data_IF_880711945706
#
_entry.id   IF_880711945706
#
_cell.length_a   1.000
_cell.length_b   1.000
_cell.length_c   1.000
_cell.angle_alpha   90.00
_cell.angle_beta   90.00
_cell.angle_gamma   90.00
#
_symmetry.space_group_name_H-M   'P 1'
#
loop_
_entity.id
_entity.type
_entity.pdbx_description
1 polymer ?
#
# COMPACT_ATOMS: atom_id res chain seq x y z
N UNK A 1 -86.01 -1.29 -9.16
CA UNK A 1 -86.02 -1.91 -7.60
C UNK A 1 -84.91 -2.92 -7.06
N UNK A 2 -83.99 -2.53 -6.18
CA UNK A 2 -82.97 -3.47 -5.69
C UNK A 2 -82.40 -4.53 -6.92
N UNK A 3 -81.32 -5.07 -6.89
CA UNK A 3 -80.52 -5.87 -6.08
C UNK A 3 -80.15 -7.22 -7.01
N UNK A 4 -78.89 -7.66 -7.52
CA UNK A 4 -78.23 -8.31 -8.43
C UNK A 4 -77.84 -9.91 -7.56
N UNK A 5 -77.82 -11.28 -7.74
CA UNK A 5 -77.27 -12.07 -6.51
C UNK A 5 -76.16 -12.45 -7.46
N UNK A 6 -75.59 -13.43 -6.27
CA UNK A 6 -74.49 -13.95 -5.53
C UNK A 6 -74.31 -16.05 -7.01
N UNK A 7 -72.97 -16.04 -7.22
CA UNK A 7 -73.00 -17.54 -7.40
C UNK A 7 -71.50 -17.87 -6.33
N UNK A 8 -71.43 -18.65 -5.76
CA UNK A 8 -70.55 -18.95 -4.53
C UNK A 8 -69.99 -20.50 -4.75
N UNK A 9 -69.49 -21.54 -4.66
CA UNK A 9 -68.93 -22.40 -4.46
C UNK A 9 -67.23 -22.77 -4.76
N UNK A 10 -66.21 -22.67 -3.89
CA UNK A 10 -65.59 -23.37 -2.39
C UNK A 10 -64.70 -24.33 -2.57
N UNK A 11 -63.62 -24.31 -2.79
CA UNK A 11 -62.31 -25.23 -2.14
C UNK A 11 -61.54 -24.98 -1.28
N UNK A 12 -61.72 -25.12 -0.32
CA UNK A 12 -60.68 -25.75 1.08
C UNK A 12 -58.95 -25.38 1.52
N UNK A 13 -59.13 -24.99 2.19
CA UNK A 13 -57.56 -24.88 3.37
C UNK A 13 -56.91 -26.19 3.53
N UNK A 14 -55.57 -25.73 3.67
CA UNK A 14 -54.88 -26.76 4.15
C UNK A 14 -53.87 -25.64 4.92
N UNK A 15 -53.75 -25.60 6.16
CA UNK A 15 -52.50 -24.82 6.71
C UNK A 15 -51.20 -25.62 7.67
N UNK A 16 -50.37 -25.48 6.90
CA UNK A 16 -48.87 -26.56 7.49
C UNK A 16 -48.07 -25.51 7.42
N UNK A 17 -47.09 -25.37 8.25
CA UNK A 17 -46.04 -24.31 8.46
C UNK A 17 -44.86 -24.90 7.70
N UNK A 18 -44.08 -24.29 7.50
CA UNK A 18 -42.52 -24.48 6.77
C UNK A 18 -41.71 -23.88 7.67
N UNK A 19 -40.41 -24.04 8.41
CA UNK A 19 -39.49 -23.47 9.35
C UNK A 19 -38.64 -22.86 8.75
N UNK A 20 -38.00 -21.62 8.94
CA UNK A 20 -36.54 -20.99 8.90
C UNK A 20 -35.58 -21.69 9.57
N UNK A 21 -34.50 -22.44 8.42
CA UNK A 21 -33.31 -22.36 8.26
C UNK A 21 -32.11 -22.40 7.90
N UNK A 22 -31.09 -21.90 8.53
CA UNK A 22 -29.87 -20.78 8.63
C UNK A 22 -29.31 -21.16 6.86
N UNK A 23 -28.97 -19.55 7.17
CA UNK A 23 -28.09 -19.49 5.71
C UNK A 23 -26.61 -19.74 6.67
N UNK A 24 -25.91 -21.16 6.02
CA UNK A 24 -24.43 -21.04 6.53
C UNK A 24 -23.62 -20.03 6.52
N UNK A 25 -23.02 -19.20 7.43
CA UNK A 25 -21.96 -18.46 7.47
C UNK A 25 -20.76 -18.76 7.06
N UNK A 26 -20.12 -19.08 5.98
CA UNK A 26 -18.44 -19.37 5.95
C UNK A 26 -17.41 -18.48 6.25
N UNK A 27 -16.63 -18.28 7.59
CA UNK A 27 -15.56 -17.49 8.09
C UNK A 27 -14.82 -18.53 8.30
N UNK A 28 -14.00 -18.76 7.22
CA UNK A 28 -12.46 -19.85 7.55
C UNK A 28 -11.64 -18.64 8.56
N UNK A 29 -11.63 -18.91 9.63
CA UNK A 29 -10.61 -18.62 10.10
C UNK A 29 -9.35 -19.76 10.23
N UNK A 30 -8.43 -19.61 9.75
CA UNK A 30 -7.02 -20.37 10.05
C UNK A 30 -6.15 -19.94 10.49
N UNK A 31 -6.21 -19.57 11.81
CA UNK A 31 -5.65 -19.76 13.27
C UNK A 31 -4.21 -20.42 13.23
N UNK A 32 -3.60 -20.35 12.76
CA UNK A 32 -2.21 -21.21 12.91
C UNK A 32 -1.15 -21.29 14.05
N UNK A 33 -1.63 -22.25 14.80
CA UNK A 33 -0.71 -22.49 15.92
C UNK A 33 0.42 -23.23 16.07
N UNK A 34 1.45 -22.97 16.28
CA UNK A 34 2.50 -23.44 16.17
C UNK A 34 3.27 -24.10 17.11
N UNK A 35 2.92 -25.32 17.59
CA UNK A 35 3.70 -26.21 18.36
C UNK A 35 4.72 -26.26 18.76
N UNK A 36 5.17 -25.69 19.82
CA UNK A 36 6.41 -25.99 20.51
C UNK A 36 6.69 -27.56 20.79
N UNK A 37 7.07 -28.17 20.04
CA UNK A 37 8.03 -29.41 20.31
C UNK A 37 9.70 -29.53 20.87
N UNK A 38 10.11 -29.05 22.04
CA UNK A 38 11.26 -29.89 22.52
C UNK A 38 11.22 -31.12 22.42
N UNK A 39 12.65 -31.41 22.36
CA UNK A 39 13.40 -32.68 22.23
C UNK A 39 15.23 -32.91 21.69
N UNK A 40 15.75 -32.62 23.07
CA UNK A 40 17.37 -33.05 23.37
C UNK A 40 17.78 -34.41 22.09
N UNK A 41 18.88 -33.96 21.71
CA UNK A 41 19.45 -35.29 21.53
C UNK A 41 21.05 -35.10 21.92
N UNK A 42 21.62 -34.97 22.65
CA UNK A 42 22.98 -35.08 22.69
C UNK A 42 24.07 -35.40 22.15
N UNK A 43 25.79 -34.98 21.62
CA UNK A 43 26.45 -35.78 21.53
C UNK A 43 27.20 -35.07 21.88
N UNK A 44 28.40 -35.48 22.77
CA UNK A 44 29.50 -35.39 22.94
C UNK A 44 31.02 -35.69 21.64
N UNK A 45 31.59 -34.54 21.69
CA UNK A 45 33.52 -34.51 21.94
C UNK A 45 33.93 -34.15 21.23
N UNK A 46 35.15 -33.17 22.15
CA UNK A 46 36.39 -33.16 22.24
C UNK A 46 37.40 -32.61 21.01
N UNK A 47 37.59 -31.37 21.28
CA UNK A 47 39.12 -30.96 22.07
C UNK A 47 39.55 -29.89 22.28
N UNK A 48 39.74 -29.38 23.59
CA UNK A 48 40.99 -28.43 24.17
C UNK A 48 42.25 -28.75 23.39
N UNK A 49 43.01 -27.48 23.00
CA UNK A 49 43.93 -27.03 23.79
C UNK A 49 44.40 -25.71 23.38
N UNK A 50 45.15 -25.05 24.22
CA UNK A 50 45.49 -23.96 25.02
C UNK A 50 46.60 -23.79 24.10
N UNK A 51 47.46 -22.24 24.75
CA UNK A 51 49.04 -21.87 24.41
C UNK A 51 49.07 -20.50 23.01
N UNK A 52 49.20 -19.60 23.34
CA UNK A 52 49.51 -18.57 24.52
C UNK A 52 50.59 -17.89 23.98
N UNK A 53 50.29 -16.03 24.60
CA UNK A 53 51.60 -15.46 24.76
C UNK A 53 52.11 -14.70 23.18
N UNK A 54 52.56 -13.52 23.20
CA UNK A 54 52.81 -12.36 24.02
C UNK A 54 53.18 -11.47 22.53
N UNK A 55 52.05 -9.83 23.14
CA UNK A 55 53.41 -8.92 23.23
C UNK A 55 53.51 -8.09 21.93
N UNK A 56 54.12 -6.80 22.23
CA UNK A 56 54.85 -5.92 21.58
C UNK A 56 53.78 -4.59 20.54
N UNK A 57 53.12 -3.97 20.91
CA UNK A 57 53.57 -2.50 20.93
C UNK A 57 54.06 -1.44 19.37
N UNK A 58 53.64 -0.63 19.52
CA UNK A 58 54.06 0.55 19.04
C UNK A 58 53.54 1.83 18.31
N UNK A 59 52.91 2.24 18.54
CA UNK A 59 52.77 3.90 18.38
C UNK A 59 52.69 4.34 17.06
N UNK A 60 51.73 5.48 16.82
CA UNK A 60 51.77 7.10 16.27
C UNK A 60 50.30 7.57 16.36
N UNK A 61 49.69 8.25 17.06
CA UNK A 61 50.02 9.79 17.29
C UNK A 61 49.25 10.29 16.01
N UNK A 62 48.19 11.35 16.73
CA UNK A 62 47.72 12.70 16.07
C UNK A 62 46.63 12.02 14.92
N UNK A 63 45.78 13.03 15.10
CA UNK A 63 45.59 14.43 15.49
C UNK A 63 43.84 14.78 15.60
N UNK A 64 43.45 15.38 16.50
CA UNK A 64 42.18 15.81 16.76
C UNK A 64 41.01 16.72 15.19
N UNK A 65 39.92 16.33 14.70
CA UNK A 65 39.51 17.51 14.45
C UNK A 65 38.01 17.19 14.94
N UNK A 66 37.57 18.42 16.16
CA UNK A 66 36.21 18.60 16.17
C UNK A 66 35.66 19.60 15.02
N UNK A 67 34.50 18.88 14.67
CA UNK A 67 33.49 19.58 13.69
C UNK A 67 32.08 19.07 14.16
N UNK A 68 31.29 19.59 15.13
CA UNK A 68 29.76 20.25 15.15
C UNK A 68 29.30 20.78 13.92
N UNK A 69 28.93 19.85 13.24
CA UNK A 69 28.16 20.56 12.50
C UNK A 69 26.51 20.09 12.81
N UNK A 70 26.25 20.84 13.64
CA UNK A 70 24.66 20.87 14.05
C UNK A 70 24.06 21.62 12.58
N UNK A 71 23.21 20.79 11.89
CA UNK A 71 22.49 21.58 11.06
C UNK A 71 20.56 21.62 11.64
N UNK A 72 20.40 22.20 12.08
CA UNK A 72 19.55 22.77 12.58
C UNK A 72 18.67 23.71 10.84
N UNK A 73 17.74 23.08 9.82
CA UNK A 73 17.52 23.73 9.34
C UNK A 73 15.96 22.93 8.87
N UNK A 74 15.36 23.69 9.65
CA UNK A 74 13.94 24.20 9.44
C UNK A 74 13.83 24.72 8.43
N UNK A 75 13.34 24.62 6.91
CA UNK A 75 12.40 25.44 6.18
C UNK A 75 13.39 25.07 4.59
N UNK A 76 13.59 23.96 4.01
CA UNK A 76 14.05 23.17 2.88
C UNK A 76 12.40 23.35 1.74
N UNK A 77 12.53 24.57 1.04
CA UNK A 77 11.48 24.73 -0.15
C UNK A 77 12.08 23.60 -1.06
N UNK A 78 11.96 22.47 -0.47
CA UNK A 78 12.10 21.15 -1.89
C UNK A 78 11.38 20.61 -2.40
N UNK A 79 10.42 21.68 -3.41
CA UNK A 79 9.79 20.54 -4.68
C UNK A 79 9.84 21.67 -6.10
N UNK A 80 9.55 20.41 -7.01
CA UNK A 80 9.90 20.42 -8.31
C UNK A 80 10.79 19.52 -8.45
N UNK A 81 11.21 18.36 -7.94
CA UNK A 81 12.04 16.52 -8.66
C UNK A 81 11.55 15.89 -7.40
N UNK A 82 10.77 16.12 -6.52
CA UNK A 82 10.48 14.75 -5.53
C UNK A 82 9.45 13.82 -6.43
N UNK A 83 9.73 12.52 -6.28
CA UNK A 83 9.31 11.35 -6.93
C UNK A 83 9.04 10.39 -6.67
N UNK A 84 9.50 10.67 -5.17
CA UNK A 84 9.01 9.66 -4.02
C UNK A 84 7.76 10.17 -3.15
N UNK A 85 7.11 9.52 -2.80
CA UNK A 85 6.02 9.87 -1.41
C UNK A 85 5.97 8.82 -0.52
N UNK A 86 7.34 9.62 0.90
CA UNK A 86 8.06 8.69 2.06
C UNK A 86 7.09 9.59 2.81
N UNK A 87 7.76 9.05 4.21
CA UNK A 87 7.55 9.58 5.33
C UNK A 87 7.56 12.05 5.22
N UNK A 88 7.84 12.09 4.69
CA UNK A 88 8.42 13.48 4.43
C UNK A 88 7.25 14.34 4.09
N UNK A 89 6.31 13.58 2.80
CA UNK A 89 5.02 14.21 2.61
C UNK A 89 3.88 13.65 3.09
N UNK A 90 3.49 12.40 3.76
CA UNK A 90 2.74 11.63 3.98
C UNK A 90 1.92 12.41 5.78
N UNK A 91 1.97 13.35 5.40
CA UNK A 91 1.44 14.53 6.68
C UNK A 91 0.14 15.35 6.31
N UNK A 92 -1.05 15.32 7.65
CA UNK A 92 -1.97 16.23 6.87
C UNK A 92 -1.62 17.53 6.22
N UNK A 93 -1.38 18.07 6.93
CA UNK A 93 -0.38 19.69 6.50
C UNK A 93 -0.06 19.32 5.24
N UNK A 94 0.78 18.50 4.41
CA UNK A 94 0.64 18.37 3.28
C UNK A 94 -0.33 17.90 2.22
N UNK A 95 -1.33 16.78 2.70
CA UNK A 95 -2.23 16.59 1.82
C UNK A 95 -3.22 17.96 2.05
N UNK A 96 -3.46 18.76 3.08
CA UNK A 96 -4.20 20.17 2.65
C UNK A 96 -3.77 21.03 1.97
N UNK A 97 -2.51 21.11 1.39
CA UNK A 97 -1.88 22.33 0.63
C UNK A 97 -1.75 21.61 -0.70
N UNK A 98 -1.99 20.43 -1.16
CA UNK A 98 -2.88 20.20 -2.40
C UNK A 98 -3.70 21.09 -3.51
N UNK A 99 -3.27 21.43 -4.37
CA UNK A 99 -4.13 22.45 -4.68
C UNK A 99 -5.17 21.24 -5.06
N UNK A 100 -6.90 21.97 -5.10
CA UNK A 100 -7.80 21.73 -5.40
C UNK A 100 -8.17 21.05 -6.68
N UNK A 101 -7.86 21.37 -7.59
CA UNK A 101 -8.04 21.42 -9.17
C UNK A 101 -7.14 20.43 -9.64
N UNK A 102 -6.00 19.84 -8.68
CA UNK A 102 -5.13 18.99 -9.21
C UNK A 102 -5.85 17.57 -8.20
N UNK A 103 -6.78 17.66 -7.20
CA UNK A 103 -7.45 16.56 -6.33
C UNK A 103 -8.13 16.28 -7.64
N UNK A 104 -9.39 17.72 -8.04
CA UNK A 104 -10.48 17.37 -8.83
C UNK A 104 -10.14 16.54 -9.96
N UNK A 105 -8.70 17.17 -10.81
CA UNK A 105 -8.22 16.50 -12.21
C UNK A 105 -8.26 14.68 -11.91
N UNK A 106 -7.07 14.57 -11.00
CA UNK A 106 -7.20 13.42 -10.33
C UNK A 106 -8.46 12.58 -9.80
N UNK A 107 -9.51 12.86 -9.50
CA UNK A 107 -10.76 12.07 -9.15
C UNK A 107 -11.55 12.21 -10.13
N UNK A 108 -11.70 13.10 -11.43
CA UNK A 108 -12.40 13.00 -12.76
C UNK A 108 -11.57 12.18 -13.57
N UNK A 109 -10.33 12.10 -13.70
CA UNK A 109 -8.97 11.24 -15.01
C UNK A 109 -9.13 10.02 -15.04
N UNK A 110 -8.66 9.80 -13.39
CA UNK A 110 -7.90 8.43 -13.00
C UNK A 110 -8.83 7.68 -12.55
N UNK A 111 -8.85 6.06 -13.18
CA UNK A 111 -9.21 5.06 -12.86
C UNK A 111 -7.96 3.99 -11.98
N UNK A 112 -8.57 3.55 -10.81
CA UNK A 112 -6.71 2.94 -10.23
C UNK A 112 -7.50 1.49 -10.43
N UNK A 113 -6.87 0.42 -10.25
CA UNK A 113 -6.87 -0.60 -10.68
C UNK A 113 -5.36 -1.21 -9.53
N UNK A 114 -5.84 -1.55 -8.30
CA UNK A 114 -4.89 -2.15 -7.38
C UNK A 114 -4.90 -4.02 -6.97
N UNK A 115 -4.02 -3.97 -7.07
CA UNK A 115 -3.93 -5.73 -6.65
C UNK A 115 -2.86 -5.42 -5.79
N UNK A 116 -3.04 -6.69 -4.73
CA UNK A 116 -2.51 -6.78 -3.29
C UNK A 116 -3.21 -7.77 -2.36
N UNK A 117 -2.18 -8.44 -1.40
CA UNK A 117 -2.85 -9.02 -0.12
C UNK A 117 -2.49 -8.03 0.74
N UNK A 118 -2.85 -8.59 2.03
CA UNK A 118 -3.16 -8.19 3.48
C UNK A 118 -2.13 -6.94 3.77
N UNK A 119 -1.19 -6.36 3.33
CA UNK A 119 -0.41 -5.42 3.66
C UNK A 119 -0.76 -4.55 2.91
N UNK A 120 -1.29 -4.45 1.60
CA UNK A 120 -1.40 -3.29 0.77
C UNK A 120 -2.76 -3.01 0.73
N UNK A 121 -3.69 -3.59 1.93
CA UNK A 121 -4.83 -2.93 2.45
C UNK A 121 -4.74 -1.62 2.95
N UNK A 122 -3.39 -0.97 3.66
CA UNK A 122 -2.81 0.17 4.66
C UNK A 122 -3.65 1.26 3.28
N UNK A 123 -3.01 1.36 2.02
CA UNK A 123 -3.36 2.35 0.84
C UNK A 123 -5.20 2.32 1.40
N UNK A 124 -5.47 1.25 0.68
CA UNK A 124 -7.11 1.35 0.31
C UNK A 124 -7.87 1.70 1.39
N UNK A 125 -7.72 1.11 3.04
CA UNK A 125 -8.18 1.08 4.33
C UNK A 125 -8.23 2.52 4.53
N UNK A 126 -6.71 3.53 4.27
CA UNK A 126 -6.89 4.90 4.31
C UNK A 126 -7.86 5.97 3.26
N UNK A 127 -7.63 5.21 2.26
CA UNK A 127 -8.24 6.06 1.16
C UNK A 127 -9.57 6.13 1.55
N UNK A 128 -10.33 4.50 1.62
CA UNK A 128 -11.95 5.02 1.93
C UNK A 128 -12.06 5.41 2.99
N UNK A 129 -11.01 5.42 4.41
CA UNK A 129 -11.67 6.36 5.41
C UNK A 129 -11.74 7.67 5.16
N UNK A 130 -10.77 8.39 4.64
CA UNK A 130 -10.27 9.69 3.70
C UNK A 130 -12.04 10.67 3.86
N UNK A 131 -12.62 10.11 2.96
CA UNK A 131 -14.18 11.22 3.10
C UNK A 131 -15.07 11.27 4.40
N UNK A 132 -14.24 10.33 5.44
CA UNK A 132 -15.67 11.13 6.54
C UNK A 132 -14.71 11.83 7.44
N UNK A 133 -13.68 11.97 6.98
CA UNK A 133 -12.22 13.36 7.93
C UNK A 133 -12.80 14.55 8.13
N UNK A 134 -12.82 15.21 7.58
CA UNK A 134 -13.14 16.76 7.73
C UNK A 134 -14.62 16.67 7.08
N UNK A 135 -14.80 18.21 7.06
CA UNK A 135 -16.63 18.06 6.17
C UNK A 135 -16.09 19.23 5.02
N UNK A 136 -16.76 18.39 4.28
CA UNK A 136 -16.33 18.80 2.42
C UNK A 136 -15.03 17.86 1.91
N UNK A 137 -15.12 16.89 3.01
CA UNK A 137 -13.77 15.48 2.30
C UNK A 137 -14.32 14.49 1.66
N UNK A 138 -15.69 14.65 1.49
CA UNK A 138 -16.44 13.71 0.97
C UNK A 138 -16.86 13.73 -0.60
N UNK A 139 -16.48 15.31 -0.55
CA UNK A 139 -16.51 15.57 -1.90
C UNK A 139 -15.32 16.08 -2.51
N UNK A 140 -14.29 16.32 -1.89
CA UNK A 140 -12.74 16.72 -2.32
C UNK A 140 -11.46 15.02 -2.00
N UNK A 141 -12.16 14.52 -1.59
CA UNK A 141 -11.48 12.63 -1.70
C UNK A 141 -12.43 11.96 -1.29
N UNK A 142 -13.59 12.50 -2.47
CA UNK A 142 -14.61 11.06 -2.55
C UNK A 142 -14.18 9.84 -3.80
N UNK A 143 -14.56 9.18 -2.47
CA UNK A 143 -13.79 7.40 -3.58
C UNK A 143 -14.87 7.00 -4.07
N UNK A 144 -15.17 5.76 -4.93
CA UNK A 144 -16.07 4.97 -5.26
C UNK A 144 -15.18 3.42 -5.67
N UNK A 145 -15.68 2.44 -4.95
CA UNK A 145 -15.29 0.98 -5.29
C UNK A 145 -16.20 0.19 -6.41
N UNK A 146 -14.92 -0.33 -7.16
CA UNK A 146 -15.54 -1.14 -8.47
C UNK A 146 -16.47 -1.35 -9.36
N UNK A 147 -17.13 0.57 -9.24
CA UNK A 147 -18.10 0.88 -10.29
C UNK A 147 -17.83 2.60 -10.12
N UNK A 148 -17.61 3.00 -11.15
CA UNK A 148 -17.35 4.24 -11.32
C UNK A 148 -18.78 5.42 -10.96
N UNK A 149 -18.26 6.65 -9.89
CA UNK A 149 -19.16 7.65 -9.54
C UNK A 149 -18.97 9.03 -10.08
N UNK A 150 -19.44 9.48 -11.11
CA UNK A 150 -19.08 10.63 -10.91
C UNK A 150 -18.66 11.49 -10.20
N UNK A 151 -17.56 12.57 -10.26
CA UNK A 151 -16.99 13.07 -9.45
C UNK A 151 -16.21 12.53 -7.97
N UNK A 152 -16.09 10.95 -8.42
CA UNK A 152 -14.72 10.25 -7.29
C UNK A 152 -14.35 9.16 -8.10
N UNK A 153 -13.17 9.28 -7.53
CA UNK A 153 -12.03 8.52 -7.70
C UNK A 153 -12.38 7.07 -7.80
N UNK A 154 -12.30 6.19 -8.79
CA UNK A 154 -12.31 5.39 -8.75
C UNK A 154 -11.58 4.34 -8.27
N UNK A 155 -11.66 2.99 -7.73
CA UNK A 155 -10.62 2.05 -7.60
C UNK A 155 -11.34 1.10 -7.54
N UNK A 156 -10.16 -0.03 -8.67
CA UNK A 156 -10.65 -1.19 -8.33
C UNK A 156 -9.90 -1.87 -7.90
N UNK A 157 -10.59 -2.47 -6.43
CA UNK A 157 -9.35 -3.04 -5.55
C UNK A 157 -9.28 -4.73 -5.68
N UNK A 158 -8.57 -5.47 -5.58
CA UNK A 158 -7.97 -6.97 -5.90
C UNK A 158 -8.17 -7.09 -7.52
N UNK A 159 -8.17 -6.45 -8.01
CA UNK A 159 -8.56 -6.04 -9.94
C UNK A 159 -7.80 -7.02 -10.61
N UNK A 160 -6.74 -7.78 -10.34
CA UNK A 160 -5.73 -7.70 -11.20
C UNK A 160 -5.74 -10.07 -11.19
N UNK A 161 -6.06 -10.45 -10.18
CA UNK A 161 -6.18 -11.79 -9.47
C UNK A 161 -6.58 -12.74 -10.49
N UNK A 162 -7.76 -12.51 -11.38
CA UNK A 162 -8.47 -13.44 -12.13
C UNK A 162 -7.96 -13.45 -13.69
N UNK A 163 -6.86 -12.36 -13.76
CA UNK A 163 -6.17 -12.02 -15.04
C UNK A 163 -5.09 -13.45 -15.15
N UNK A 164 -4.31 -13.78 -14.29
CA UNK A 164 -3.16 -14.63 -13.74
C UNK A 164 -3.19 -15.55 -14.92
N UNK A 165 -2.18 -15.49 -15.63
CA UNK A 165 -1.83 -16.85 -16.33
C UNK A 165 -2.44 -18.43 -15.88
N UNK A 166 -2.96 -18.90 -16.39
CA UNK A 166 -3.23 -20.49 -16.47
C UNK A 166 -2.11 -21.65 -15.54
N UNK A 167 -2.46 -21.58 -15.06
CA UNK A 167 -1.63 -22.53 -13.84
C UNK A 167 -0.86 -21.41 -12.53
N UNK A 168 -0.86 -19.93 -13.17
CA UNK A 168 -0.25 -18.94 -12.35
C UNK A 168 -1.18 -18.21 -11.24
N UNK A 169 -0.34 -17.75 -10.17
CA UNK A 169 -0.80 -17.04 -8.72
C UNK A 169 -0.66 -15.67 -9.16
N UNK A 170 -1.49 -14.70 -8.98
CA UNK A 170 -1.13 -13.47 -9.21
C UNK A 170 -1.87 -12.51 -8.09
N UNK A 171 -2.01 -12.87 -6.38
CA UNK A 171 -2.61 -12.05 -5.67
C UNK A 171 -1.48 -11.10 -5.28
N UNK A 172 -0.61 -10.90 -5.32
CA UNK A 172 0.49 -9.51 -5.04
C UNK A 172 1.76 -10.28 -5.87
N UNK A 173 2.51 -9.50 -5.37
CA UNK A 173 4.18 -9.49 -5.56
C UNK A 173 5.09 -10.20 -4.94
N UNK A 174 4.12 -10.81 -3.50
CA UNK A 174 4.93 -10.97 -3.18
C UNK A 174 4.91 -12.83 -3.27
N UNK A 175 3.94 -13.17 -3.89
CA UNK A 175 3.73 -14.72 -3.96
C UNK A 175 4.36 -15.48 -5.29
N UNK A 176 3.95 -14.35 -6.56
CA UNK A 176 5.02 -14.78 -7.90
C UNK A 176 5.14 -12.90 -8.27
N UNK A 177 6.06 -12.83 -8.15
CA UNK A 177 6.69 -11.36 -9.32
C UNK A 177 6.89 -11.58 -10.34
N UNK A 178 6.91 -13.05 -11.10
CA UNK A 178 7.25 -13.07 -12.56
C UNK A 178 5.85 -12.56 -13.13
N UNK A 179 4.63 -13.84 -12.66
CA UNK A 179 3.36 -13.60 -13.55
C UNK A 179 2.73 -12.04 -13.19
N UNK A 180 3.23 -10.86 -12.32
CA UNK A 180 2.76 -9.91 -12.45
C UNK A 180 2.58 -9.00 -13.77
N UNK A 181 3.58 -8.80 -14.56
CA UNK A 181 3.69 -8.70 -15.75
C UNK A 181 2.99 -9.09 -16.77
N UNK A 182 2.75 -10.66 -16.84
CA UNK A 182 1.74 -11.23 -17.91
C UNK A 182 0.51 -10.92 -17.39
N UNK A 183 -0.34 -10.80 -15.83
CA UNK A 183 -0.97 -10.48 -15.45
C UNK A 183 -1.66 -8.97 -15.99
N UNK A 184 -0.50 -8.37 -16.01
CA UNK A 184 -0.79 -6.86 -16.32
C UNK A 184 -1.28 -6.42 -17.54
N UNK A 185 -0.73 -7.39 -18.45
CA UNK A 185 -0.99 -7.59 -19.97
C UNK A 185 -2.11 -8.20 -20.07
N UNK A 186 -2.94 -9.04 -19.28
CA UNK A 186 -3.89 -9.57 -19.41
C UNK A 186 -4.93 -8.97 -19.61
N UNK A 187 -4.81 -8.00 -17.99
CA UNK A 187 -6.15 -7.22 -17.39
C UNK A 187 -6.08 -5.93 -18.63
N UNK A 188 -5.10 -5.33 -18.96
CA UNK A 188 -5.07 -3.97 -19.91
C UNK A 188 -5.29 -4.40 -21.06
N UNK A 189 -4.95 -5.16 -21.62
CA UNK A 189 -5.48 -5.85 -22.95
C UNK A 189 -6.90 -6.21 -22.99
N UNK A 190 -7.72 -6.33 -21.92
CA UNK A 190 -8.89 -6.52 -21.95
C UNK A 190 -10.37 -5.39 -22.16
N UNK A 191 -11.05 -5.40 -23.10
CA UNK A 191 -11.24 -4.47 -23.28
C UNK A 191 -12.62 -3.70 -22.32
N UNK A 192 -13.08 -4.39 -21.25
CA UNK A 192 -13.53 -3.76 -20.55
C UNK A 192 -12.91 -3.00 -19.14
N UNK A 193 -12.00 -3.35 -19.51
CA UNK A 193 -10.55 -2.31 -18.75
C UNK A 193 -10.07 -1.10 -19.32
N UNK A 194 -10.79 -0.65 -20.14
CA UNK A 194 -9.90 -0.14 -21.23
C UNK A 194 -10.19 1.80 -20.95
N UNK A 195 -11.09 2.12 -19.86
CA UNK A 195 -10.77 3.47 -19.08
C UNK A 195 -9.66 3.11 -17.57
N UNK A 196 -9.16 2.06 -17.07
CA UNK A 196 -8.43 2.09 -16.34
C UNK A 196 -6.78 2.68 -16.87
N UNK A 197 -6.21 3.32 -16.04
CA UNK A 197 -5.35 4.25 -16.65
C UNK A 197 -4.19 4.98 -15.55
N UNK A 198 -4.50 4.13 -14.11
CA UNK A 198 -3.14 3.89 -13.12
C UNK A 198 -3.01 2.60 -12.37
N UNK A 199 -2.13 2.01 -12.70
CA UNK A 199 -1.49 0.85 -11.94
C UNK A 199 -0.69 0.41 -10.88
N UNK A 200 -1.58 -0.06 -10.11
CA UNK A 200 -0.64 -0.39 -8.56
C UNK A 200 -0.44 -1.83 -8.63
N UNK A 201 0.28 -2.25 -7.61
CA UNK A 201 0.77 -3.74 -7.28
C UNK A 201 1.80 -3.75 -5.85
N UNK A 202 1.21 -4.37 -5.09
CA UNK A 202 1.59 -4.33 -3.38
C UNK A 202 2.67 -5.44 -3.11
N UNK A 203 3.98 -5.31 -2.23
CA UNK A 203 4.18 -6.56 -2.11
C UNK A 203 3.79 -6.60 -0.50
N UNK A 204 3.14 -8.09 0.08
CA UNK A 204 3.26 -8.27 0.90
C UNK A 204 4.79 -8.69 2.11
N UNK A 205 5.41 -9.24 1.24
CA UNK A 205 6.85 -9.09 1.73
C UNK A 205 7.65 -8.89 0.67
N UNK A 206 8.76 -7.93 0.71
CA UNK A 206 9.64 -7.79 -0.23
C UNK A 206 10.84 -8.75 0.07
N UNK A 207 11.15 -9.47 0.81
CA UNK A 207 12.40 -10.33 1.58
C UNK A 207 13.08 -10.80 0.40
N UNK A 208 14.46 -10.81 -0.16
CA UNK A 208 14.65 -12.26 -0.69
C UNK A 208 14.11 -11.81 -2.38
N UNK A 209 13.50 -11.06 -2.88
CA UNK A 209 12.67 -11.06 -4.14
C UNK A 209 13.83 -10.42 -5.31
N UNK A 210 13.59 -10.57 -6.38
CA UNK A 210 14.81 -10.29 -7.12
C UNK A 210 14.05 -8.48 -8.19
N UNK A 211 14.35 -7.95 -7.30
CA UNK A 211 13.68 -6.39 -7.41
C UNK A 211 14.18 -5.92 -9.15
N UNK A 212 15.72 -6.27 -8.83
CA UNK A 212 16.29 -5.80 -10.19
C UNK A 212 16.15 -6.42 -11.29
N UNK A 213 16.33 -7.72 -11.16
CA UNK A 213 16.21 -8.54 -12.77
C UNK A 213 14.66 -8.78 -12.67
N UNK A 214 13.61 -9.09 -11.85
CA UNK A 214 12.29 -9.22 -12.66
C UNK A 214 10.96 -7.72 -12.49
N UNK A 215 11.21 -7.62 -11.32
CA UNK A 215 10.68 -5.98 -11.16
C UNK A 215 10.28 -5.19 -11.80
N UNK A 216 11.43 -4.64 -11.59
CA UNK A 216 12.02 -2.99 -12.46
C UNK A 216 11.72 -3.12 -13.79
N UNK A 217 12.38 -4.28 -14.47
CA UNK A 217 12.43 -4.44 -15.74
C UNK A 217 11.13 -4.54 -16.02
N UNK A 218 10.14 -5.50 -15.42
CA UNK A 218 8.90 -5.72 -16.01
C UNK A 218 7.52 -4.59 -15.96
N UNK A 219 8.35 -3.66 -14.97
CA UNK A 219 7.31 -2.10 -14.91
C UNK A 219 7.76 -1.37 -15.66
N UNK A 220 8.86 -1.38 -16.53
CA UNK A 220 9.87 -0.42 -17.44
C UNK A 220 9.34 -0.95 -18.90
N UNK A 221 8.76 -2.53 -18.90
CA UNK A 221 7.74 -2.91 -20.23
C UNK A 221 6.48 -2.82 -20.28
N UNK A 222 6.12 -2.66 -19.17
CA UNK A 222 4.34 -2.04 -18.95
C UNK A 222 4.62 -0.63 -19.35
N UNK A 223 5.81 0.27 -18.82
CA UNK A 223 5.26 1.62 -19.07
C UNK A 223 5.45 2.00 -20.72
N UNK A 224 6.74 1.17 -21.56
CA UNK A 224 7.25 1.10 -22.87
C UNK A 224 5.75 0.56 -23.68
N UNK A 225 5.06 -0.58 -22.98
CA UNK A 225 3.93 -0.96 -23.70
C UNK A 225 2.31 0.15 -23.48
N UNK A 226 2.33 0.23 -22.53
CA UNK A 226 0.99 1.03 -22.23
C UNK A 226 1.37 2.41 -21.74
N UNK A 227 2.11 3.36 -21.23
CA UNK A 227 2.70 4.35 -21.16
C UNK A 227 2.21 5.16 -22.21
N UNK A 228 2.36 6.78 -22.05
CA UNK A 228 2.40 7.71 -22.76
C UNK A 228 3.83 7.55 -23.81
N UNK A 229 2.37 7.38 -25.36
CA UNK A 229 3.59 6.68 -26.23
C UNK A 229 3.77 5.35 -26.60
N UNK A 230 3.68 4.59 -25.99
CA UNK A 230 3.66 2.92 -25.74
C UNK A 230 3.44 2.76 -26.94
N UNK A 231 4.06 1.16 -26.94
CA UNK A 231 3.56 0.75 -28.68
C UNK A 231 2.21 -0.12 -28.40
N UNK A 232 1.48 0.23 -27.02
CA UNK A 232 -0.20 -0.42 -26.92
C UNK A 232 -0.74 0.87 -27.28
N UNK A 233 -0.19 2.06 -27.55
CA UNK A 233 -1.32 3.59 -26.93
C UNK A 233 -1.56 3.81 -28.71
N UNK A 234 -2.82 3.98 -29.05
CA UNK A 234 -3.25 4.13 -30.41
C UNK A 234 -4.48 4.31 -31.07
N UNK A 235 -5.22 4.07 -31.96
CA UNK A 235 -6.41 3.60 -32.69
C UNK A 235 -6.10 2.38 -33.27
N UNK A 236 -7.19 1.67 -33.11
CA UNK A 236 -7.03 0.09 -33.99
C UNK A 236 -7.10 -1.01 -33.12
N UNK A 237 -7.54 -1.90 -33.93
CA UNK A 237 -7.55 -3.04 -32.96
C UNK A 237 -6.17 -3.16 -32.06
N UNK A 238 -6.59 -4.27 -30.82
CA UNK A 238 -5.11 -4.69 -29.63
C UNK A 238 -4.60 -3.56 -29.69
N UNK A 239 -5.20 -1.73 -29.69
CA UNK A 239 -4.59 -0.52 -29.12
C UNK A 239 -5.42 -0.26 -28.16
N UNK A 240 -4.69 0.59 -27.47
CA UNK A 240 -5.59 1.60 -25.70
C UNK A 240 -5.69 3.09 -26.49
N UNK A 241 -6.76 3.64 -26.45
CA UNK A 241 -6.84 5.00 -26.33
C UNK A 241 -6.17 6.23 -25.05
N UNK A 242 -6.13 5.17 -24.49
CA UNK A 242 -5.94 5.62 -22.68
C UNK A 242 -4.33 5.26 -22.36
N UNK A 243 -3.75 6.44 -22.46
CA UNK A 243 -2.43 5.98 -21.75
C UNK A 243 -2.69 5.69 -20.17
N UNK A 244 -1.32 4.84 -20.09
CA UNK A 244 -1.69 3.98 -18.12
C UNK A 244 -0.04 4.95 -17.82
N UNK A 245 -0.46 5.05 -16.78
CA UNK A 245 0.47 5.18 -15.39
C UNK A 245 0.60 4.53 -14.09
N UNK A 246 2.14 3.65 -14.22
CA UNK A 246 2.69 2.71 -13.38
C UNK A 246 3.16 3.61 -12.08
N UNK A 247 2.64 3.32 -11.01
CA UNK A 247 2.97 3.37 -9.39
C UNK A 247 3.52 2.75 -9.18
N UNK A 248 4.80 2.78 -8.38
CA UNK A 248 5.65 2.10 -7.86
C UNK A 248 5.48 2.08 -6.61
N UNK A 249 5.94 0.58 -5.68
CA UNK A 249 5.60 0.65 -4.72
C UNK A 249 6.68 -0.47 -4.18
N UNK A 250 7.32 0.00 -2.58
CA UNK A 250 8.38 -0.26 -1.68
C UNK A 250 7.58 -1.51 -0.90
N UNK A 251 8.15 -2.49 -0.38
CA UNK A 251 7.89 -3.65 0.72
C UNK A 251 7.65 -2.96 2.03
N UNK A 252 7.03 -3.28 2.80
CA UNK A 252 7.10 -2.86 4.40
C UNK A 252 8.55 -3.17 5.59
N UNK A 253 8.18 -2.57 6.30
CA UNK A 253 9.69 -2.46 7.51
C UNK A 253 9.34 -4.14 8.48
N UNK A 254 10.21 -4.75 8.39
CA UNK A 254 10.19 -5.72 9.33
C UNK A 254 11.09 -5.67 10.70
N UNK A 255 10.93 -5.96 11.68
CA UNK A 255 11.35 -5.68 13.08
C UNK A 255 12.68 -6.61 12.97
N UNK A 256 13.88 -5.88 13.33
CA UNK A 256 15.27 -5.86 13.16
C UNK A 256 15.22 -7.25 12.06
N UNK A 257 15.23 -6.63 10.63
CA UNK A 257 15.37 -7.39 9.77
C UNK A 257 15.48 -6.54 8.72
N UNK A 258 15.51 -5.40 8.48
CA UNK A 258 15.40 -4.16 7.74
C UNK A 258 16.54 -4.10 6.74
N UNK A 259 18.09 -4.34 7.37
CA UNK A 259 19.27 -4.15 6.50
C UNK A 259 20.12 -5.60 6.63
N UNK A 260 20.58 -5.39 4.81
CA UNK A 260 21.07 -7.18 4.38
C UNK A 260 20.82 -6.93 2.84
N UNK A 261 21.74 -7.61 2.18
CA UNK A 261 21.37 -8.17 0.68
C UNK A 261 19.55 -8.99 0.77
N UNK A 262 19.14 -8.33 -0.24
CA UNK A 262 17.43 -8.69 0.02
C UNK A 262 16.41 -8.52 1.43
N UNK A 263 16.97 -7.42 1.77
CA UNK A 263 16.21 -6.72 3.02
C UNK A 263 15.53 -5.51 2.82
N UNK A 264 13.88 -5.27 3.48
CA UNK A 264 13.32 -4.23 3.03
C UNK A 264 14.27 -2.90 2.82
N UNK A 265 14.78 -2.46 3.35
CA UNK A 265 15.66 -1.27 3.04
C UNK A 265 16.24 -1.49 2.05
N UNK A 266 17.43 -2.18 1.88
CA UNK A 266 17.92 -2.22 0.59
C UNK A 266 16.90 -2.55 -0.77
N UNK A 267 15.74 -3.68 -0.93
CA UNK A 267 14.98 -3.67 -1.62
C UNK A 267 14.28 -2.16 -1.83
N UNK A 268 14.10 -1.30 -1.10
CA UNK A 268 13.18 -0.39 -1.45
C UNK A 268 13.92 0.51 -2.02
N UNK A 269 15.70 0.87 -1.33
CA UNK A 269 16.72 1.90 -1.77
C UNK A 269 16.66 1.64 -3.25
N UNK A 270 16.75 0.44 -4.07
CA UNK A 270 16.92 0.09 -5.68
C UNK A 270 15.55 0.48 -6.16
N UNK A 271 14.21 0.29 -6.07
CA UNK A 271 13.19 1.07 -6.46
C UNK A 271 12.95 2.63 -6.03
N UNK A 272 13.29 3.21 -5.28
CA UNK A 272 13.54 4.15 -5.25
C UNK A 272 14.53 4.91 -5.85
N UNK A 273 15.98 4.26 -6.09
CA UNK A 273 16.92 5.12 -6.92
C UNK A 273 16.08 5.03 -8.39
N UNK A 274 15.74 3.97 -9.15
CA UNK A 274 15.23 3.61 -10.18
C UNK A 274 14.16 4.34 -10.33
N UNK A 275 13.40 4.94 -9.28
CA UNK A 275 11.90 6.07 -9.72
C UNK A 275 12.30 6.94 -9.95
N UNK A 276 13.38 8.09 -9.19
CA UNK A 276 14.03 9.16 -9.62
C UNK A 276 15.06 9.32 -10.41
N UNK A 277 15.66 8.32 -10.95
CA UNK A 277 16.31 8.06 -12.30
C UNK A 277 15.49 8.71 -13.47
N UNK A 278 14.31 7.72 -13.46
CA UNK A 278 13.57 7.95 -14.34
C UNK A 278 12.15 8.29 -14.42
N UNK A 279 11.98 9.10 -13.31
CA UNK A 279 11.14 10.46 -13.48
C UNK A 279 9.24 9.67 -13.05
N UNK A 280 9.57 7.99 -12.35
CA UNK A 280 8.26 7.35 -11.90
C UNK A 280 8.08 7.78 -10.25
N UNK A 281 6.92 7.83 -10.11
CA UNK A 281 6.15 7.93 -8.77
C UNK A 281 6.31 6.54 -7.99
N UNK A 282 6.72 6.80 -7.03
CA UNK A 282 6.72 5.64 -5.75
C UNK A 282 6.07 6.34 -4.40
N UNK A 283 5.19 4.59 -3.78
CA UNK A 283 4.61 4.74 -2.58
C UNK A 283 5.50 4.40 -2.07
N UNK A 284 6.45 5.25 -1.03
CA UNK A 284 7.29 4.08 -0.21
C UNK A 284 6.90 4.06 1.29
N UNK A 285 6.81 2.47 1.26
CA UNK A 285 6.19 1.94 2.43
C UNK A 285 7.33 1.69 3.50
N UNK A 286 8.54 1.33 3.04
CA UNK A 286 9.66 1.45 3.92
C UNK A 286 10.18 2.54 4.62
N UNK A 287 9.96 3.68 4.30
CA UNK A 287 9.87 5.23 4.60
C UNK A 287 9.09 5.56 5.65
N UNK A 288 7.82 5.25 5.02
CA UNK A 288 6.64 5.29 5.87
C UNK A 288 6.70 4.36 7.28
N UNK A 289 6.95 3.30 7.35
CA UNK A 289 6.69 2.18 8.43
C UNK A 289 8.22 2.50 9.22
N UNK A 290 9.40 3.16 8.73
CA UNK A 290 10.66 3.44 9.62
C UNK A 290 10.81 4.45 10.12
N UNK A 291 9.81 5.82 10.21
CA UNK A 291 9.88 6.64 10.58
C UNK A 291 9.22 7.34 11.19
N UNK A 292 8.98 7.39 12.74
CA UNK A 292 7.93 8.29 13.67
C UNK A 292 6.98 9.56 12.79
N UNK A 293 6.48 9.63 13.86
CA UNK A 293 5.33 10.74 13.35
C UNK A 293 6.85 12.45 13.24
N UNK A 294 7.30 12.45 13.70
CA UNK A 294 8.50 13.73 13.74
C UNK A 294 9.38 13.39 12.89
N UNK A 295 9.21 12.28 12.20
CA UNK A 295 10.60 12.12 11.61
C UNK A 295 11.78 11.29 11.74
N UNK A 296 12.04 10.78 12.90
CA UNK A 296 13.13 10.15 13.46
C UNK A 296 13.19 8.95 12.63
N UNK A 297 14.33 8.34 12.31
CA UNK A 297 14.35 7.20 11.73
C UNK A 297 14.82 5.65 12.88
N UNK A 298 13.89 4.91 12.50
CA UNK A 298 13.81 3.20 13.37
C UNK A 298 14.24 2.43 12.41
N UNK A 299 15.49 2.14 12.43
CA UNK A 299 16.00 0.99 11.47
C UNK A 299 15.82 -0.54 11.96
N UNK A 300 15.48 -0.81 13.11
CA UNK A 300 14.52 -2.25 13.94
C UNK A 300 13.21 -2.25 14.08
N UNK A 301 12.61 -0.95 13.47
CA UNK A 301 11.07 -0.41 13.18
C UNK A 301 10.23 -1.84 12.40
N UNK A 302 9.42 -2.56 12.88
CA UNK A 302 7.92 -2.90 11.78
C UNK A 302 7.03 -2.11 11.00
N UNK A 303 6.38 -2.38 10.60
CA UNK A 303 5.19 -2.30 9.70
C UNK A 303 3.81 -1.70 10.52
N UNK A 304 3.99 -2.08 12.03
CA UNK A 304 2.90 -1.69 13.00
C UNK A 304 3.47 -0.38 13.56
N UNK A 305 4.82 -0.17 13.36
CA UNK A 305 5.29 0.90 13.97
C UNK A 305 6.21 0.93 14.98
N UNK A 306 6.17 -0.51 15.79
CA UNK A 306 6.80 -0.87 16.85
C UNK A 306 8.53 -0.88 16.84
N UNK A 307 9.25 -0.19 17.71
CA UNK A 307 10.67 -0.49 17.43
C UNK A 307 11.00 -0.55 18.72
N UNK A 308 12.31 -2.01 18.91
CA UNK A 308 12.73 -2.12 19.98
C UNK A 308 13.73 -0.76 20.29
N UNK A 309 14.45 -0.13 19.81
CA UNK A 309 15.10 1.29 20.34
C UNK A 309 14.68 2.61 20.77
N UNK A 310 13.35 2.43 19.83
CA UNK A 310 11.91 3.19 20.56
C UNK A 310 11.38 2.38 21.63
N UNK A 311 11.69 1.76 22.02
CA UNK A 311 10.92 0.76 23.23
C UNK A 311 9.69 0.54 23.00
N UNK A 312 8.56 0.77 22.44
CA UNK A 312 7.47 0.64 22.07
C UNK A 312 6.52 0.85 20.48
N UNK A 313 5.33 1.06 20.31
CA UNK A 313 4.85 1.67 19.05
C UNK A 313 4.53 2.98 19.15
N UNK A 314 5.26 3.79 18.35
CA UNK A 314 5.66 5.25 17.96
C UNK A 314 4.01 5.55 17.48
N UNK A 315 3.35 5.01 16.64
CA UNK A 315 2.18 5.21 15.71
C UNK A 315 0.97 4.85 16.79
N UNK A 316 1.04 4.07 17.42
CA UNK A 316 0.05 4.31 18.88
C UNK A 316 0.04 5.06 19.86
N UNK A 317 1.47 4.91 20.10
CA UNK A 317 1.90 6.22 21.17
C UNK A 317 1.33 7.53 20.47
N UNK A 318 1.52 8.10 19.37
CA UNK A 318 1.50 9.31 18.62
C UNK A 318 -0.39 9.57 18.48
N UNK A 319 -1.18 8.19 18.19
CA UNK A 319 -2.54 7.84 18.11
C UNK A 319 -3.29 8.67 19.59
N UNK A 320 -2.49 8.20 20.24
CA UNK A 320 -3.43 7.95 21.37
C UNK A 320 -3.42 9.24 22.33
N UNK A 321 -2.05 10.23 21.70
CA UNK A 321 -2.34 11.22 22.52
C UNK A 321 -2.67 12.83 21.48
N UNK A 322 -3.42 12.26 20.21
CA UNK A 322 -4.09 13.12 19.04
C UNK A 322 -5.35 12.82 19.19
N UNK A 323 -6.03 13.32 18.26
CA UNK A 323 -7.52 13.49 18.30
C UNK A 323 -8.25 12.94 16.80
N UNK A 324 -8.72 12.27 16.90
CA UNK A 324 -9.76 11.60 16.15
C UNK A 324 -10.48 12.78 15.83
N UNK A 325 -10.76 12.75 14.22
CA UNK A 325 -11.49 14.18 13.33
C UNK A 325 -10.34 15.45 13.36
N UNK A 326 -9.68 15.60 14.18
CA UNK A 326 -8.74 16.76 14.04
C UNK A 326 -7.25 16.14 13.35
N UNK A 327 -6.37 15.38 13.81
CA UNK A 327 -5.24 14.88 13.47
C UNK A 327 -5.30 13.50 12.44
N UNK A 328 -6.43 12.88 12.82
CA UNK A 328 -6.03 11.45 12.45
C UNK A 328 -7.48 11.69 11.76
N UNK A 329 -8.14 10.00 11.09
CA UNK A 329 -9.55 9.76 11.06
C UNK A 329 -9.36 8.19 10.96
N UNK A 330 -10.52 7.58 11.34
CA UNK A 330 -10.77 6.10 10.76
C UNK A 330 -10.62 5.73 9.55
N UNK A 331 -9.88 4.75 9.59
CA UNK A 331 -9.78 3.61 8.20
C UNK A 331 -11.00 3.03 8.02
N UNK A 332 -11.84 2.83 6.88
CA UNK A 332 -12.34 1.71 6.61
C UNK A 332 -12.20 0.87 5.57
N UNK A 333 -13.14 -0.49 5.73
CA UNK A 333 -13.12 -1.77 4.64
C UNK A 333 -13.20 -1.16 3.00
N UNK A 334 -14.32 -0.38 2.99
CA UNK A 334 -14.99 0.46 2.05
C UNK A 334 -15.62 1.77 1.83
N UNK A 335 -15.33 2.50 1.00
CA UNK A 335 -16.01 3.75 1.18
C UNK A 335 -17.90 3.81 1.88
N UNK A 336 -17.71 4.63 3.13
CA UNK A 336 -19.04 3.93 3.53
C UNK A 336 -18.89 3.20 4.64
N UNK A 337 -18.30 2.04 4.86
CA UNK A 337 -18.78 1.04 4.90
C UNK A 337 -18.16 0.94 6.66
N UNK A 338 -17.80 -0.26 6.98
CA UNK A 338 -17.15 -0.26 8.50
C UNK A 338 -15.80 0.08 8.66
N UNK A 339 -15.60 0.13 10.16
CA UNK A 339 -14.02 0.86 10.49
C UNK A 339 -13.31 -0.39 10.65
N UNK A 340 -12.37 -0.25 10.64
CA UNK A 340 -11.45 -1.24 10.03
C UNK A 340 -10.05 -1.04 9.85
N UNK A 341 -8.83 -1.38 10.64
CA UNK A 341 -7.93 -0.86 10.40
C UNK A 341 -6.99 -1.18 9.83
N UNK A 342 -5.24 -1.24 9.06
CA UNK A 342 -4.83 -1.74 7.84
C UNK A 342 -4.28 -3.07 8.54
N UNK A 343 -4.56 -4.38 7.64
CA UNK A 343 -3.60 -5.26 8.32
C UNK A 343 -2.71 -5.59 8.92
N UNK A 344 -2.09 -5.68 9.87
CA UNK A 344 -1.22 -6.31 10.58
C UNK A 344 -1.01 -4.93 11.71
N UNK A 345 -1.65 -4.04 11.29
CA UNK A 345 -1.68 -2.74 12.04
C UNK A 345 -2.98 -2.61 13.09
N UNK A 346 -2.46 -1.97 14.35
CA UNK A 346 -3.15 -2.07 15.33
C UNK A 346 -3.91 -0.67 15.52
N UNK A 347 -3.48 0.37 14.56
CA UNK A 347 -4.06 2.04 14.81
C UNK A 347 -4.42 2.28 12.89
N UNK A 348 -4.83 3.47 13.05
CA UNK A 348 -5.32 4.27 12.16
C UNK A 348 -4.53 4.67 11.47
N UNK A 349 -3.21 5.26 11.83
CA UNK A 349 -2.42 6.49 11.81
C UNK A 349 -1.39 6.52 10.08
N UNK A 350 -1.66 4.45 10.52
CA UNK A 350 -0.22 4.14 9.43
C UNK A 350 -0.95 4.15 8.12
N UNK A 351 -2.33 3.33 8.27
CA UNK A 351 -3.21 3.20 6.77
C UNK A 351 -3.42 4.99 5.88
N UNK A 352 -3.65 5.83 7.27
CA UNK A 352 -3.55 7.22 7.20
C UNK A 352 -2.35 8.04 6.19
N UNK A 353 -1.44 7.89 6.90
CA UNK A 353 -0.06 8.14 6.18
C UNK A 353 -0.42 7.51 4.80
N UNK A 354 -0.16 6.53 4.25
CA UNK A 354 -0.13 5.75 3.37
C UNK A 354 -1.43 6.15 1.33
N UNK A 355 -2.34 7.04 2.70
CA UNK A 355 -3.86 7.49 2.09
C UNK A 355 -3.26 8.49 1.41
N UNK A 356 -2.66 9.51 2.60
CA UNK A 356 -1.89 11.25 2.17
C UNK A 356 -0.94 11.12 0.83
N UNK A 357 0.29 9.64 1.04
CA UNK A 357 1.01 9.47 -0.46
C UNK A 357 0.24 9.38 -1.49
N UNK A 358 -0.52 8.15 -1.16
CA UNK A 358 -1.36 8.34 -2.33
C UNK A 358 -2.09 8.99 -3.39
N UNK A 359 -2.84 9.96 -2.63
CA UNK A 359 -3.23 11.29 -2.93
C UNK A 359 -2.34 12.23 -3.71
N UNK A 360 -1.07 12.57 -2.71
CA UNK A 360 -0.24 13.12 -3.33
C UNK A 360 0.34 12.79 -5.34
N UNK A 361 0.61 11.84 -4.54
CA UNK A 361 1.37 10.90 -6.40
C UNK A 361 -0.01 11.40 -6.98
N UNK A 362 -1.34 10.70 -7.06
CA UNK A 362 -1.97 11.47 -8.01
C UNK A 362 -2.54 12.72 -8.52
N UNK A 363 -1.82 13.61 -7.36
CA UNK A 363 -2.13 15.22 -7.93
C UNK A 363 -0.67 15.24 -8.32
N UNK A 364 0.15 14.56 -8.31
CA UNK A 364 1.45 14.58 -9.04
C UNK A 364 1.24 14.41 -10.76
N UNK A 365 0.73 12.86 -10.87
CA UNK A 365 0.45 12.09 -11.81
C UNK A 365 -0.82 13.41 -12.69
N UNK A 366 -1.52 14.14 -12.00
CA UNK A 366 -2.65 15.16 -12.65
C UNK A 366 -1.59 16.46 -12.69
N UNK A 367 -0.55 16.75 -12.54
CA UNK A 367 0.28 17.88 -13.41
C UNK A 367 0.37 18.29 -12.17
N UNK A 368 0.45 18.14 -10.77
CA UNK A 368 1.12 19.25 -9.52
C UNK A 368 2.40 19.17 -9.67
N UNK A 369 2.87 20.10 -9.44
CA UNK A 369 4.79 20.28 -9.48
C UNK A 369 5.37 19.54 -7.77
N UNK A 370 4.66 19.83 -7.58
CA UNK A 370 4.81 19.05 -5.80
C UNK A 370 4.94 20.53 -5.44
N UNK A 371 5.19 22.07 -5.64
CA UNK A 371 5.55 22.52 -4.55
C UNK A 371 4.01 23.42 -4.00
N UNK A 372 4.36 22.87 -2.11
CA UNK A 372 3.50 23.34 -1.13
C UNK A 372 3.59 25.05 -1.50
N UNK A 373 2.41 25.42 -1.57
CA UNK A 373 1.91 26.74 -2.23
C UNK A 373 1.75 27.65 0.09
#
# INVERSE_FOLDING_TARGET
MKAVYFFVAIMLMFSGACTIDAVEDNTDGEELTEDVNDNSDEEENNDDQDDGSNEDEENNEDENDDSNDDIDDDNASYVGNVFIAGHEVTKESVLRRIPVEYIDKARNSFRVAYQHTSHGTHVTRGVFGLPDYKSGDDVTFGVSLDTPVSGKLTIYDYAMQDYAPAGEKSVDLSEDEESFLQTTRNFLDDPQNADVNVIMWSWCDISNHDVEGTYLPGMKQLIEEYGVGGSKIGTGEGQREVPVHFIFMTGHAIENNNIGEGRPKNQADLINEFCRENNQFCLDYYSIDTHDMEGNYWEDANDNGYSPKYGKNFYVEWQENHTLGVDYWLNRKEPGGIELTGSHNTQHITANRKAMAFWWILARLAGWDGELE
#
